data_IF_686815163081
#
_entry.id   IF_686815163081
#
_cell.length_a   1.000
_cell.length_b   1.000
_cell.length_c   1.000
_cell.angle_alpha   90.00
_cell.angle_beta   90.00
_cell.angle_gamma   90.00
#
_symmetry.space_group_name_H-M   'P 1'
#
loop_
_entity.id
_entity.type
_entity.pdbx_description
1 polymer ?
#
# COMPACT_ATOMS: atom_id res chain seq x y z
N UNK A 1 -28.65 14.38 43.73
CA UNK A 1 -28.08 12.81 43.62
C UNK A 1 -27.67 11.83 42.14
N UNK A 2 -29.06 11.64 41.47
CA UNK A 2 -28.88 11.40 39.75
C UNK A 2 -28.06 12.34 39.05
N UNK A 3 -28.37 13.60 39.41
CA UNK A 3 -27.60 14.11 37.62
C UNK A 3 -25.73 14.48 38.15
N UNK A 4 -25.89 14.43 39.53
CA UNK A 4 -24.13 14.20 40.28
C UNK A 4 -23.44 12.95 39.25
N UNK A 5 -24.29 12.06 39.76
CA UNK A 5 -23.83 10.59 39.21
C UNK A 5 -23.60 10.20 37.71
N UNK A 6 -24.48 10.70 37.19
CA UNK A 6 -24.40 10.59 35.38
C UNK A 6 -23.63 11.57 34.59
N UNK A 7 -22.78 13.22 36.09
CA UNK A 7 -21.62 13.59 35.59
C UNK A 7 -20.48 12.84 35.49
N UNK A 8 -20.39 11.96 36.68
CA UNK A 8 -19.59 11.46 36.86
C UNK A 8 -18.91 10.00 36.01
N UNK A 9 -19.88 9.32 35.88
CA UNK A 9 -20.14 8.60 35.22
C UNK A 9 -19.52 8.85 33.40
N UNK A 10 -20.55 10.24 32.59
CA UNK A 10 -19.62 10.64 31.91
C UNK A 10 -18.02 11.39 31.69
N UNK A 11 -17.75 11.84 32.90
CA UNK A 11 -16.59 12.21 32.88
C UNK A 11 -15.68 11.01 32.97
N UNK A 12 -15.77 9.80 33.76
CA UNK A 12 -14.90 8.47 33.39
C UNK A 12 -14.58 8.12 32.50
N UNK A 13 -15.90 8.18 31.70
CA UNK A 13 -16.08 7.69 30.20
C UNK A 13 -15.25 8.18 29.12
N UNK A 14 -15.13 9.86 28.72
CA UNK A 14 -14.40 10.62 28.65
C UNK A 14 -12.72 10.21 28.73
N UNK A 15 -12.42 10.19 30.26
CA UNK A 15 -11.39 9.62 30.54
C UNK A 15 -10.45 8.21 30.04
N UNK A 16 -11.91 7.26 29.83
CA UNK A 16 -11.40 6.11 29.00
C UNK A 16 -11.26 5.90 27.99
N UNK A 17 -11.78 6.92 27.45
CA UNK A 17 -11.37 7.34 25.95
C UNK A 17 -10.33 7.94 25.53
N UNK A 18 -10.24 9.14 26.45
CA UNK A 18 -8.99 9.78 26.29
C UNK A 18 -7.44 9.00 25.98
N UNK A 19 -7.52 7.99 27.28
CA UNK A 19 -6.44 6.88 27.43
C UNK A 19 -6.75 5.93 26.73
N UNK A 20 -7.55 5.18 25.91
CA UNK A 20 -7.89 4.63 24.95
C UNK A 20 -6.95 5.33 23.53
N UNK A 21 -7.36 6.27 23.22
CA UNK A 21 -6.19 6.99 21.99
C UNK A 21 -5.47 7.12 22.45
N UNK A 22 -4.73 7.79 23.53
CA UNK A 22 -3.09 7.65 23.68
C UNK A 22 -2.35 6.36 23.37
N UNK A 23 -3.07 5.32 23.81
CA UNK A 23 -2.97 3.96 24.11
C UNK A 23 -2.99 3.24 22.32
N UNK A 24 -3.62 3.36 21.65
CA UNK A 24 -3.84 3.25 20.11
C UNK A 24 -2.71 3.88 19.58
N UNK A 25 -2.25 5.42 19.92
CA UNK A 25 -1.16 6.24 19.08
C UNK A 25 0.11 5.63 19.44
N UNK A 26 0.27 4.96 20.89
CA UNK A 26 1.30 4.81 21.55
C UNK A 26 1.79 3.27 20.51
N UNK A 27 1.13 2.55 20.52
CA UNK A 27 0.60 1.35 20.04
C UNK A 27 1.46 1.40 18.66
N UNK A 28 0.57 2.44 17.36
CA UNK A 28 1.27 2.71 15.92
C UNK A 28 2.46 3.14 15.69
N UNK A 29 2.63 4.06 16.95
CA UNK A 29 4.51 4.37 17.35
C UNK A 29 5.39 3.47 16.83
N UNK A 30 5.07 2.66 18.55
CA UNK A 30 6.04 1.22 18.10
C UNK A 30 6.01 0.53 17.32
N UNK A 31 5.03 0.21 16.78
CA UNK A 31 5.04 -0.65 15.56
C UNK A 31 5.92 -0.37 14.31
N UNK A 32 4.93 1.47 14.02
CA UNK A 32 6.36 1.70 13.10
C UNK A 32 7.72 2.08 13.46
N UNK A 33 8.29 2.49 14.65
CA UNK A 33 9.71 2.31 15.25
C UNK A 33 10.23 0.68 15.04
N UNK A 34 9.68 -0.33 15.62
CA UNK A 34 9.89 -1.57 14.94
C UNK A 34 10.01 -1.98 13.44
N UNK A 35 9.33 -1.83 12.60
CA UNK A 35 9.02 -1.93 11.20
C UNK A 35 10.26 -0.87 10.74
N UNK A 36 10.87 0.44 11.16
CA UNK A 36 12.02 1.07 10.59
C UNK A 36 13.26 0.00 11.22
N UNK A 37 13.58 -0.41 12.32
CA UNK A 37 14.41 -1.29 12.91
C UNK A 37 14.61 -2.25 11.61
N UNK A 38 13.85 -3.00 11.32
CA UNK A 38 13.51 -4.36 10.49
C UNK A 38 14.12 -3.59 9.15
N UNK A 39 13.54 -2.83 8.56
CA UNK A 39 13.89 -2.60 7.15
C UNK A 39 15.50 -1.83 7.30
N UNK A 40 15.80 -1.25 8.34
CA UNK A 40 17.09 -0.86 8.79
C UNK A 40 18.51 -1.80 8.83
N UNK A 41 17.94 -3.01 9.16
CA UNK A 41 18.70 -4.24 9.25
C UNK A 41 19.03 -5.45 8.05
N UNK A 42 17.18 -5.24 6.93
CA UNK A 42 17.32 -6.04 6.20
C UNK A 42 18.22 -4.99 4.73
N UNK A 43 18.08 -3.55 4.96
CA UNK A 43 18.79 -2.72 4.45
C UNK A 43 20.67 -3.27 4.63
N UNK A 44 20.81 -3.43 5.60
CA UNK A 44 22.31 -4.06 6.07
C UNK A 44 22.87 -5.24 5.38
N UNK A 45 21.81 -6.25 5.68
CA UNK A 45 21.74 -7.56 5.23
C UNK A 45 22.04 -7.80 3.37
N UNK A 46 21.41 -6.01 3.01
CA UNK A 46 21.00 -6.40 1.51
C UNK A 46 22.66 -6.05 0.82
N UNK A 47 23.17 -5.01 1.82
CA UNK A 47 24.35 -4.35 1.02
C UNK A 47 25.85 -5.67 1.07
N UNK A 48 25.46 -6.32 2.17
CA UNK A 48 26.43 -7.65 2.49
C UNK A 48 26.07 -8.59 1.68
N UNK A 49 25.07 -8.98 1.21
CA UNK A 49 25.16 -10.43 0.41
C UNK A 49 25.30 -10.13 -1.16
N UNK A 50 26.26 -10.90 -1.80
CA UNK A 50 26.89 -10.93 -3.28
C UNK A 50 26.21 -11.78 -4.16
N UNK A 51 25.16 -12.21 -3.44
CA UNK A 51 24.37 -12.83 -4.82
C UNK A 51 23.33 -11.65 -5.31
N UNK A 52 23.08 -11.48 -6.52
CA UNK A 52 22.24 -9.90 -6.87
C UNK A 52 20.66 -10.44 -6.97
N UNK A 53 20.30 -12.06 -6.79
CA UNK A 53 18.90 -12.32 -6.43
C UNK A 53 17.95 -12.47 -5.21
N UNK A 54 19.42 -12.84 -4.07
CA UNK A 54 19.22 -12.54 -3.11
C UNK A 54 18.95 -10.66 -2.60
N UNK A 55 20.15 -10.41 -3.19
CA UNK A 55 19.70 -8.75 -2.50
C UNK A 55 18.68 -8.24 -2.98
N UNK A 56 18.28 -8.52 -4.46
CA UNK A 56 16.93 -8.04 -4.69
C UNK A 56 15.77 -8.22 -3.89
N UNK A 57 15.79 -9.19 -3.47
CA UNK A 57 14.55 -10.07 -2.60
C UNK A 57 14.65 -9.27 -1.20
N UNK A 58 15.63 -9.08 -0.95
CA UNK A 58 15.91 -7.79 0.58
C UNK A 58 15.41 -6.51 0.18
N UNK A 59 15.93 -6.14 -1.11
CA UNK A 59 15.62 -5.04 -1.45
C UNK A 59 13.65 -4.42 -0.88
N UNK A 60 13.35 -5.34 -1.94
CA UNK A 60 11.99 -5.61 -2.17
C UNK A 60 11.10 -5.93 -1.05
N UNK A 61 11.62 -6.57 -0.37
CA UNK A 61 11.06 -7.09 1.50
C UNK A 61 11.18 -5.57 2.70
N UNK A 62 12.35 -4.61 2.24
CA UNK A 62 12.07 -3.38 2.50
C UNK A 62 11.70 -2.60 1.99
N UNK A 63 10.97 -2.81 1.20
CA UNK A 63 9.63 -1.34 0.44
C UNK A 63 8.48 -2.10 1.10
N UNK A 64 8.19 -3.25 1.15
CA UNK A 64 6.97 -4.25 1.99
C UNK A 64 7.10 -3.68 3.33
N UNK A 65 8.09 -3.63 4.04
CA UNK A 65 8.43 -3.18 5.20
C UNK A 65 7.92 -1.81 5.34
N UNK A 66 8.67 -0.81 4.33
CA UNK A 66 8.79 0.63 4.61
C UNK A 66 7.29 1.21 4.06
N UNK A 67 6.06 0.36 3.51
CA UNK A 67 5.17 0.92 2.84
C UNK A 67 4.11 0.71 4.06
N UNK A 68 3.95 -0.42 4.88
CA UNK A 68 3.25 -0.90 6.21
C UNK A 68 3.64 0.36 7.12
N UNK A 69 4.42 0.49 7.29
CA UNK A 69 5.39 1.46 8.11
C UNK A 69 4.50 2.82 7.82
N UNK A 70 4.38 3.62 6.84
CA UNK A 70 4.16 4.79 6.35
C UNK A 70 2.33 4.36 7.02
N UNK A 71 1.61 3.46 6.70
CA UNK A 71 0.28 3.13 7.38
C UNK A 71 0.23 3.43 9.00
N UNK A 72 1.25 2.91 9.38
CA UNK A 72 1.28 3.38 10.70
C UNK A 72 1.28 4.31 11.16
N UNK A 73 2.83 5.55 10.76
CA UNK A 73 2.87 6.63 10.58
C UNK A 73 1.62 7.08 10.71
N UNK A 74 0.72 7.53 9.50
CA UNK A 74 -0.38 8.46 9.28
C UNK A 74 -1.32 8.22 10.67
N UNK A 75 -1.31 6.26 10.96
CA UNK A 75 -2.54 6.15 12.36
C UNK A 75 -1.77 7.34 13.54
N UNK A 76 -0.63 7.21 13.84
CA UNK A 76 -0.18 7.81 15.34
C UNK A 76 -0.04 9.70 14.87
N UNK A 77 -0.15 9.96 13.68
CA UNK A 77 -0.68 11.56 13.49
C UNK A 77 -1.80 11.95 13.41
N UNK A 78 -2.67 10.63 13.28
CA UNK A 78 -4.18 11.44 13.29
C UNK A 78 -4.91 10.49 14.57
N UNK A 79 -5.69 11.25 15.36
CA UNK A 79 -6.97 10.51 16.31
C UNK A 79 -8.26 10.00 15.65
N UNK A 80 -8.17 9.30 14.38
CA UNK A 80 -8.90 8.46 14.64
C UNK A 80 -8.22 7.33 13.52
N UNK A 81 -9.26 6.39 13.64
CA UNK A 81 -9.16 4.52 13.41
C UNK A 81 -8.77 4.64 11.65
N UNK A 82 -9.07 5.63 10.94
CA UNK A 82 -9.21 5.69 9.75
C UNK A 82 -8.00 6.61 9.25
N UNK A 83 -7.71 5.79 7.90
CA UNK A 83 -6.47 6.43 7.70
C UNK A 83 -6.51 7.20 6.09
N UNK A 84 -6.73 8.10 5.92
CA UNK A 84 -6.30 9.45 4.73
C UNK A 84 -5.32 8.51 3.82
N UNK A 85 -5.87 7.94 3.34
CA UNK A 85 -4.99 6.91 1.76
C UNK A 85 -4.45 7.88 1.37
N UNK A 86 -4.85 9.00 0.39
CA UNK A 86 -4.05 9.72 -0.49
C UNK A 86 -2.57 10.48 -0.28
N UNK A 87 -2.30 10.46 1.55
CA UNK A 87 -1.26 10.82 2.04
C UNK A 87 -0.40 9.83 2.07
N UNK A 88 -0.95 8.89 2.43
CA UNK A 88 0.02 7.59 2.10
C UNK A 88 0.15 6.88 1.32
N UNK A 89 -0.77 6.90 -0.41
CA UNK A 89 -0.38 6.76 -1.72
C UNK A 89 0.67 7.79 -2.56
N UNK A 90 0.54 8.93 -1.99
CA UNK A 90 1.39 10.33 -2.29
C UNK A 90 2.94 9.71 -2.05
N UNK A 91 3.68 9.41 -0.56
CA UNK A 91 4.41 8.72 -0.09
C UNK A 91 4.97 7.96 -0.47
N UNK A 92 4.40 6.88 -1.31
CA UNK A 92 4.21 5.58 -1.92
C UNK A 92 5.02 5.96 -3.22
N UNK A 93 4.22 6.37 -4.00
CA UNK A 93 4.77 6.90 -5.59
C UNK A 93 5.54 7.82 -5.47
N UNK A 94 6.10 8.71 -4.42
CA UNK A 94 7.46 9.50 -4.24
C UNK A 94 8.65 8.49 -4.16
N UNK A 95 8.41 7.65 -3.18
CA UNK A 95 9.95 6.91 -2.97
C UNK A 95 9.96 6.00 -4.43
N UNK A 96 8.53 5.56 -5.08
CA UNK A 96 8.96 4.77 -6.19
C UNK A 96 9.39 5.36 -7.24
N UNK A 97 9.25 6.52 -7.60
CA UNK A 97 10.08 7.43 -8.59
C UNK A 97 11.10 7.75 -8.48
N UNK A 98 11.07 8.54 -6.81
CA UNK A 98 12.67 8.42 -6.56
C UNK A 98 13.81 8.01 -6.94
N UNK A 99 13.57 6.52 -7.14
CA UNK A 99 14.43 5.32 -6.64
C UNK A 99 14.08 4.63 -8.60
N UNK A 100 13.45 5.52 -9.50
CA UNK A 100 13.73 5.10 -10.91
C UNK A 100 14.54 5.69 -11.36
N UNK A 101 15.63 4.76 -12.33
CA UNK A 101 16.47 5.41 -12.75
C UNK A 101 15.87 6.67 -14.14
N UNK A 102 14.75 6.40 -14.76
CA UNK A 102 14.45 6.58 -15.93
C UNK A 102 13.22 7.97 -15.29
N UNK A 103 13.27 9.42 -16.07
CA UNK A 103 12.07 10.07 -15.37
C UNK A 103 11.17 9.73 -16.38
N UNK A 104 10.04 9.13 -15.23
CA UNK A 104 8.35 8.64 -15.76
C UNK A 104 7.43 9.86 -15.85
N UNK A 105 6.30 9.60 -16.55
CA UNK A 105 5.24 10.71 -16.30
C UNK A 105 4.20 10.10 -15.70
N UNK A 106 4.38 10.47 -14.73
CA UNK A 106 3.07 9.75 -13.74
C UNK A 106 1.89 10.97 -13.62
N UNK A 107 0.82 10.27 -13.79
CA UNK A 107 -0.87 10.63 -13.55
C UNK A 107 -1.18 10.06 -12.63
N UNK A 108 -2.46 10.73 -12.03
CA UNK A 108 -3.39 10.47 -10.94
C UNK A 108 -4.71 10.53 -11.55
N UNK A 109 -5.09 9.88 -11.29
CA UNK A 109 -6.95 10.14 -11.42
C UNK A 109 -8.35 9.80 -10.63
N UNK A 110 -8.57 10.44 -10.01
CA UNK A 110 -9.13 9.87 -8.79
C UNK A 110 -8.67 10.26 -7.24
N UNK A 111 -9.58 9.94 -6.40
CA UNK A 111 -9.26 9.53 -4.92
C UNK A 111 -9.47 8.38 -4.31
N UNK A 112 -8.47 8.31 -3.38
CA UNK A 112 -8.89 7.12 -2.57
C UNK A 112 -9.86 7.61 -1.36
N UNK A 113 -9.55 8.18 -0.56
CA UNK A 113 -10.59 8.68 0.68
C UNK A 113 -9.85 7.95 2.23
N UNK A 114 -10.81 7.55 3.02
CA UNK A 114 -10.15 7.34 4.02
C UNK A 114 -10.67 5.49 3.97
N UNK A 115 -9.59 4.80 4.84
CA UNK A 115 -9.95 3.27 5.00
C UNK A 115 -9.77 2.67 6.47
N UNK A 116 -9.86 1.89 6.98
CA UNK A 116 -9.43 1.56 7.91
C UNK A 116 -8.55 0.78 8.55
N UNK A 117 -7.65 0.90 9.24
CA UNK A 117 -6.02 0.03 9.39
C UNK A 117 -5.61 -0.80 8.58
N UNK A 118 -6.98 -1.95 8.52
CA UNK A 118 -6.15 -3.31 7.98
C UNK A 118 -6.75 -2.94 6.52
N UNK A 119 -7.39 -2.14 6.28
CA UNK A 119 -7.44 -1.91 4.45
C UNK A 119 -6.65 -1.45 3.93
N UNK A 120 -6.34 -0.13 4.74
CA UNK A 120 -5.34 0.63 4.37
C UNK A 120 -3.76 -0.28 3.99
N UNK A 121 -3.56 -1.12 5.03
CA UNK A 121 -2.43 -1.69 4.62
C UNK A 121 -2.56 -2.39 4.12
N UNK A 122 -3.34 -3.47 3.70
CA UNK A 122 -3.47 -4.43 2.36
C UNK A 122 -3.16 -3.23 0.96
N UNK A 123 -3.87 -2.21 0.91
CA UNK A 123 -4.01 -1.54 0.04
C UNK A 123 -2.79 -0.68 -0.23
N UNK A 124 -1.34 -0.74 0.74
CA UNK A 124 -0.01 0.29 0.68
C UNK A 124 0.16 -1.13 0.35
N UNK A 125 0.67 -2.28 0.67
CA UNK A 125 1.20 -3.23 -0.25
C UNK A 125 0.87 -3.79 -1.44
N UNK A 126 -0.55 -4.23 -1.91
CA UNK A 126 -0.69 -3.88 -3.21
C UNK A 126 -0.65 -2.84 -4.26
N UNK A 127 -0.92 -1.61 -3.75
CA UNK A 127 -0.06 -0.27 -4.59
C UNK A 127 1.01 -0.22 -4.79
N UNK A 128 2.01 -0.30 -3.80
CA UNK A 128 3.75 -1.05 -4.39
C UNK A 128 3.99 -1.65 -4.36
N UNK A 129 3.37 -3.08 -4.80
CA UNK A 129 4.00 -3.84 -5.63
C UNK A 129 3.37 -3.89 -7.12
N UNK A 130 2.39 -3.44 -7.29
CA UNK A 130 1.85 -3.30 -8.53
C UNK A 130 2.45 -1.92 -9.63
N UNK A 131 2.92 -0.39 -8.53
CA UNK A 131 3.99 0.42 -9.23
C UNK A 131 4.92 -0.04 -9.31
N UNK A 132 6.06 -1.48 -8.81
CA UNK A 132 6.75 -1.51 -8.23
C UNK A 132 7.06 -2.37 -9.94
N UNK A 133 5.57 -3.39 -10.23
CA UNK A 133 5.84 -4.65 -11.38
C UNK A 133 5.50 -3.44 -12.50
N UNK A 134 4.72 -2.07 -12.67
CA UNK A 134 4.77 -1.28 -13.61
C UNK A 134 6.50 -0.77 -13.86
N UNK A 135 7.17 0.13 -12.94
CA UNK A 135 8.59 0.36 -13.33
C UNK A 135 9.69 -0.44 -13.22
N UNK A 136 9.81 -1.62 -13.04
CA UNK A 136 10.64 -2.60 -13.23
C UNK A 136 10.49 -3.30 -13.98
N UNK A 137 9.23 -4.16 -14.79
CA UNK A 137 9.06 -4.56 -15.87
C UNK A 137 8.04 -4.00 -16.98
N UNK A 138 7.29 -3.13 -16.65
CA UNK A 138 7.12 -2.02 -17.51
C UNK A 138 7.92 -1.30 -18.23
N UNK A 139 7.87 -0.48 -17.87
CA UNK A 139 8.96 1.15 -17.72
C UNK A 139 10.20 0.87 -18.20
N UNK A 140 11.25 -0.46 -17.31
CA UNK A 140 12.39 0.09 -17.35
C UNK A 140 13.60 -0.25 -18.72
N UNK A 141 12.88 -0.86 -19.81
CA UNK A 141 12.72 -0.62 -21.47
C UNK A 141 12.38 0.16 -22.45
N UNK A 142 11.27 -0.03 -22.16
CA UNK A 142 10.21 1.07 -23.31
C UNK A 142 9.26 1.55 -22.39
N UNK A 143 8.02 2.71 -22.85
CA UNK A 143 7.46 3.14 -22.47
C UNK A 143 8.04 4.23 -21.32
N UNK A 144 7.31 5.58 -20.90
CA UNK A 144 7.25 6.43 -19.77
C UNK A 144 6.51 6.94 -19.22
N UNK A 145 5.54 6.54 -19.30
CA UNK A 145 3.95 6.67 -18.80
C UNK A 145 3.26 5.73 -17.62
N UNK A 146 2.87 5.81 -16.52
CA UNK A 146 2.67 5.68 -15.51
C UNK A 146 1.14 5.89 -14.68
N UNK A 147 0.29 5.52 -14.72
CA UNK A 147 -1.19 5.99 -14.61
C UNK A 147 -1.80 5.30 -13.84
N UNK A 148 -2.18 6.06 -12.44
CA UNK A 148 -2.98 5.35 -11.31
C UNK A 148 -4.33 6.20 -11.38
N UNK A 149 -5.20 5.63 -11.61
CA UNK A 149 -6.98 5.57 -11.78
C UNK A 149 -7.64 5.16 -10.57
N UNK A 150 -8.29 5.74 -9.97
CA UNK A 150 -9.13 5.37 -8.80
C UNK A 150 -10.87 5.65 -9.05
N UNK A 151 -11.46 4.89 -9.27
CA UNK A 151 -12.89 5.07 -9.44
C UNK A 151 -13.65 4.23 -8.31
N UNK A 152 -14.61 4.86 -7.78
CA UNK A 152 -15.74 4.87 -6.82
C UNK A 152 -16.83 4.95 -7.03
N UNK A 153 -17.86 3.62 -7.13
CA UNK A 153 -19.31 3.37 -7.40
C UNK A 153 -19.76 2.99 -5.82
N UNK A 154 -21.06 3.43 -5.65
CA UNK A 154 -21.26 3.08 -4.72
C UNK A 154 -21.32 1.55 -3.71
N UNK A 155 -21.21 0.47 -4.02
CA UNK A 155 -20.80 -0.27 -3.63
C UNK A 155 -19.17 -1.08 -3.94
N UNK A 156 -18.38 -0.55 -5.07
CA UNK A 156 -16.76 -0.54 -5.32
C UNK A 156 -16.22 0.48 -5.14
N UNK A 157 -14.81 0.03 -5.08
CA UNK A 157 -13.52 0.90 -5.49
C UNK A 157 -13.16 -0.27 -6.90
N UNK A 158 -12.77 0.40 -7.47
CA UNK A 158 -12.03 -0.22 -8.45
C UNK A 158 -10.56 0.80 -8.54
N UNK A 159 -9.23 0.08 -8.93
CA UNK A 159 -8.15 0.66 -8.55
C UNK A 159 -7.06 -0.05 -9.39
N UNK A 160 -6.92 1.00 -10.37
CA UNK A 160 -5.91 0.45 -12.12
C UNK A 160 -4.75 1.30 -11.68
N UNK A 161 -3.69 0.58 -12.08
CA UNK A 161 -2.38 0.91 -11.99
C UNK A 161 -2.09 0.81 -13.99
N UNK A 162 -1.60 1.96 -14.74
CA UNK A 162 -1.77 1.61 -15.64
C UNK A 162 -0.05 1.65 -16.40
N UNK A 163 0.62 1.39 -17.32
CA UNK A 163 1.99 1.47 -17.96
C UNK A 163 1.79 1.59 -19.62
N UNK A 164 2.61 2.11 -20.31
CA UNK A 164 3.01 2.14 -21.59
C UNK A 164 4.11 1.26 -22.15
N UNK A 165 4.08 -0.31 -21.34
CA UNK A 165 5.28 -0.45 -21.10
C UNK A 165 5.01 -1.87 -22.18
N UNK A 166 5.72 -3.14 -22.49
CA UNK A 166 5.76 -3.96 -23.60
C UNK A 166 4.35 -5.27 -23.41
N UNK A 167 4.31 -4.49 -21.89
CA UNK A 167 2.62 -6.10 -21.67
C UNK A 167 3.43 -7.01 -20.65
N UNK A 168 2.26 -7.87 -20.58
CA UNK A 168 2.38 -9.01 -19.98
C UNK A 168 2.96 -10.41 -21.07
N UNK A 169 4.35 -11.21 -20.89
CA UNK A 169 4.63 -11.99 -21.69
C UNK A 169 2.84 -12.77 -21.98
N UNK A 170 3.25 -13.51 -23.56
CA UNK A 170 2.37 -14.37 -23.47
C UNK A 170 2.02 -15.73 -23.39
N UNK A 171 0.84 -16.00 -22.98
CA UNK A 171 0.70 -16.95 -21.79
C UNK A 171 0.61 -16.61 -20.23
N UNK A 172 1.20 -15.49 -20.36
CA UNK A 172 1.30 -15.24 -18.41
C UNK A 172 -0.03 -15.46 -17.95
N UNK A 173 0.27 -16.16 -16.91
CA UNK A 173 -0.71 -16.24 -15.63
C UNK A 173 -0.12 -16.41 -14.00
N UNK A 174 -0.94 -15.27 -13.28
CA UNK A 174 -0.51 -14.79 -11.98
C UNK A 174 0.10 -16.32 -10.97
N UNK A 175 -0.67 -17.60 -11.29
CA UNK A 175 -0.55 -18.90 -10.69
C UNK A 175 0.80 -19.72 -11.21
N UNK A 176 1.17 -19.27 -12.34
CA UNK A 176 2.25 -19.91 -12.70
C UNK A 176 3.75 -18.93 -12.72
N UNK A 177 2.83 -17.39 -12.34
CA UNK A 177 4.33 -16.77 -12.70
C UNK A 177 5.45 -16.78 -11.12
N UNK A 178 6.38 -17.07 -11.45
CA UNK A 178 7.28 -17.04 -10.40
C UNK A 178 7.27 -15.53 -9.45
N UNK A 179 6.67 -14.80 -9.89
CA UNK A 179 6.84 -13.55 -9.59
C UNK A 179 6.19 -13.41 -8.21
N UNK A 180 6.34 -13.32 -7.22
CA UNK A 180 6.00 -13.01 -5.88
C UNK A 180 5.13 -12.02 -5.50
N UNK A 181 6.07 -10.62 -6.13
CA UNK A 181 4.86 -9.54 -6.01
C UNK A 181 3.52 -9.68 -6.54
N UNK A 182 2.90 -10.25 -7.70
CA UNK A 182 1.66 -10.18 -8.15
C UNK A 182 0.95 -11.09 -7.22
N UNK A 183 1.71 -12.39 -7.00
CA UNK A 183 0.97 -13.47 -6.00
C UNK A 183 0.87 -13.27 -4.77
N UNK A 184 1.47 -11.91 -3.73
CA UNK A 184 1.33 -10.89 -3.04
C UNK A 184 0.00 -10.29 -3.44
N UNK A 185 -0.18 -9.62 -4.33
CA UNK A 185 -1.24 -8.59 -4.49
C UNK A 185 -2.31 -9.95 -4.87
N UNK A 186 -2.41 -10.73 -5.76
CA UNK A 186 -3.57 -11.70 -5.79
C UNK A 186 -3.95 -12.01 -4.54
N UNK A 187 -3.19 -12.66 -3.32
CA UNK A 187 -3.56 -13.31 -1.79
C UNK A 187 -4.45 -11.92 -1.27
N UNK A 188 -3.39 -10.91 -0.85
CA UNK A 188 -4.24 -9.57 -0.24
C UNK A 188 -5.25 -9.16 -0.83
N UNK A 189 -5.60 -9.19 -2.30
CA UNK A 189 -7.26 -8.84 -2.83
C UNK A 189 -8.10 -9.50 -2.35
N UNK A 190 -8.11 -10.95 -2.41
CA UNK A 190 -8.43 -12.04 -2.13
C UNK A 190 -9.19 -11.74 -0.81
N UNK A 191 -8.01 -12.14 0.16
CA UNK A 191 -8.31 -12.42 1.14
C UNK A 191 -9.01 -11.18 2.29
N UNK A 192 -7.70 -9.82 2.24
CA UNK A 192 -8.16 -8.85 2.84
C UNK A 192 -8.88 -7.93 2.33
N UNK A 193 -9.24 -7.52 1.09
CA UNK A 193 -10.19 -6.96 0.47
C UNK A 193 -11.90 -7.51 -0.16
N UNK A 194 -11.48 -8.70 -0.19
CA UNK A 194 -12.75 -9.35 -0.49
C UNK A 194 -12.56 -9.36 -2.33
N UNK A 195 -11.97 -9.33 -2.96
CA UNK A 195 -11.62 -8.31 -4.23
C UNK A 195 -11.02 -9.53 -5.22
N UNK A 196 -10.73 -8.90 -6.16
CA UNK A 196 -10.43 -9.49 -7.39
C UNK A 196 -8.96 -8.66 -8.34
N UNK A 197 -7.79 -9.74 -8.63
CA UNK A 197 -7.29 -8.76 -9.56
C UNK A 197 -7.34 -9.03 -11.01
N UNK A 198 -7.63 -8.40 -11.98
CA UNK A 198 -7.43 -8.30 -12.72
C UNK A 198 -6.50 -7.82 -14.00
N UNK A 199 -5.81 -8.48 -14.59
CA UNK A 199 -4.79 -8.11 -15.48
C UNK A 199 -4.73 -8.14 -17.11
N UNK A 200 -4.54 -7.01 -17.86
CA UNK A 200 -5.08 -6.96 -19.09
C UNK A 200 -4.37 -5.88 -19.81
N UNK A 201 -4.14 -6.18 -20.99
CA UNK A 201 -3.78 -4.99 -22.23
C UNK A 201 -4.40 -4.41 -23.06
N UNK A 202 -5.07 -3.04 -23.14
CA UNK A 202 -5.72 -2.73 -23.68
C UNK A 202 -4.92 -1.06 -24.40
N UNK A 203 -5.28 -1.15 -25.54
CA UNK A 203 -5.10 0.26 -26.04
C UNK A 203 -3.20 0.23 -25.70
N UNK A 204 -2.63 -0.73 -26.24
CA UNK A 204 -1.04 -0.40 -26.31
C UNK A 204 -0.53 -0.38 -24.27
N UNK A 205 -1.60 0.13 -23.23
CA UNK A 205 -1.12 -0.04 -22.18
C UNK A 205 -1.77 -1.70 -21.46
N UNK A 206 -0.30 -2.48 -20.49
CA UNK A 206 -0.78 -2.56 -19.70
C UNK A 206 -1.60 -1.94 -18.39
N UNK A 207 -2.72 -3.26 -17.72
CA UNK A 207 -3.57 -2.29 -16.91
C UNK A 207 -3.51 -3.51 -15.69
N UNK A 208 -2.82 -3.45 -14.64
CA UNK A 208 -3.31 -3.97 -13.24
C UNK A 208 -4.32 -3.48 -12.36
N UNK A 209 -5.44 -4.17 -12.71
CA UNK A 209 -6.43 -3.64 -11.88
C UNK A 209 -7.06 -4.95 -10.69
N UNK A 210 -7.22 -3.85 -9.48
CA UNK A 210 -8.14 -4.35 -8.22
C UNK A 210 -9.30 -3.88 -8.31
N UNK A 211 -10.62 -4.34 -7.87
CA UNK A 211 -11.66 -4.03 -7.62
C UNK A 211 -12.77 -5.06 -6.29
N UNK A 212 -12.89 -4.06 -5.74
CA UNK A 212 -13.14 -4.78 -4.05
C UNK A 212 -14.54 -4.11 -3.37
N UNK A 213 -14.73 -4.30 -2.49
CA UNK A 213 -16.53 -4.27 -2.37
C UNK A 213 -16.17 -2.73 -1.23
N UNK A 214 -17.02 -2.00 -0.94
CA UNK A 214 -17.08 -0.72 0.42
C UNK A 214 -17.67 -1.59 1.82
N UNK A 215 -16.89 -1.73 2.56
CA UNK A 215 -17.95 -1.96 4.04
C UNK A 215 -18.06 -1.29 4.76
#
# INVERSE_FOLDING_TARGET
IALIHNITELRNRDRALITKDATIKEIHHRVKNNLQTVSALLRLQSRRVTDPIASAALDEAVRRVGSIALVHETLSNQSSEFVEFDSVFEQIIKNSLDLSPRKIEFNKVGNFGSFDSKTATALSLIITELIHNALEHGLTHSGNSLTVEIARDTNKYVVSVCDDGPGFPEGFSIEKSANLGLQIVNTLTKNELNGNLILNRIDNLTKAEIVFGIN
#
